data_IF_495498639397
#
_entry.id   IF_495498639397
#
_cell.length_a   1.000
_cell.length_b   1.000
_cell.length_c   1.000
_cell.angle_alpha   90.00
_cell.angle_beta   90.00
_cell.angle_gamma   90.00
#
_symmetry.space_group_name_H-M   'P 1'
#
loop_
_entity.id
_entity.type
_entity.pdbx_description
1 polymer ?
#
# COMPACT_ATOMS: atom_id res chain seq x y z
N UNK A 1 15.07 0.82 7.09
CA UNK A 1 15.15 -0.51 6.58
C UNK A 1 14.26 -0.79 5.94
N UNK A 2 14.66 -1.40 4.68
CA UNK A 2 14.01 -1.68 3.57
C UNK A 2 13.01 -3.35 3.75
N UNK A 3 11.94 -3.44 3.47
CA UNK A 3 11.27 -4.95 3.09
C UNK A 3 11.84 -5.86 2.62
N UNK A 4 12.49 -5.24 1.43
CA UNK A 4 13.52 -6.42 0.58
C UNK A 4 14.33 -7.04 1.25
N UNK A 5 15.19 -6.28 2.27
CA UNK A 5 16.26 -7.11 3.22
C UNK A 5 15.66 -7.78 4.05
N UNK A 6 14.87 -7.36 4.81
CA UNK A 6 14.08 -8.47 5.33
C UNK A 6 13.33 -10.00 4.67
N UNK A 7 13.50 -9.77 3.30
CA UNK A 7 13.09 -11.23 2.93
C UNK A 7 14.12 -12.32 2.90
N UNK A 8 15.35 -11.81 3.06
CA UNK A 8 16.85 -12.86 2.98
C UNK A 8 17.37 -13.08 4.44
N UNK A 9 16.87 -12.16 5.40
CA UNK A 9 17.54 -11.98 6.78
C UNK A 9 16.80 -13.92 7.78
N UNK A 10 17.56 -14.43 8.00
CA UNK A 10 16.93 -16.21 8.60
C UNK A 10 16.76 -15.41 9.47
N UNK A 11 17.23 -14.68 10.53
CA UNK A 11 16.30 -14.39 11.70
C UNK A 11 15.10 -13.86 12.08
N UNK A 12 14.18 -13.14 10.80
CA UNK A 12 13.52 -12.43 10.66
C UNK A 12 12.25 -13.03 10.22
N UNK A 13 11.13 -14.16 11.22
CA UNK A 13 10.26 -14.60 10.99
C UNK A 13 9.15 -14.17 10.37
N UNK A 14 8.87 -13.18 10.77
CA UNK A 14 7.17 -11.99 10.95
C UNK A 14 8.17 -10.61 10.35
N UNK A 15 7.41 -10.34 9.43
CA UNK A 15 7.40 -8.95 9.62
C UNK A 15 6.06 -7.82 9.84
N UNK A 16 6.68 -6.94 10.47
CA UNK A 16 5.32 -6.02 10.99
C UNK A 16 5.78 -4.76 10.28
N UNK A 17 4.30 -4.35 9.58
CA UNK A 17 4.06 -3.18 8.94
C UNK A 17 3.32 -2.27 9.48
N UNK A 18 3.59 -0.86 9.73
CA UNK A 18 2.56 -0.06 10.91
C UNK A 18 3.43 1.47 10.45
N UNK A 19 2.12 2.23 10.55
CA UNK A 19 2.44 3.91 10.43
C UNK A 19 3.51 4.36 11.60
N UNK A 20 4.10 5.23 11.29
CA UNK A 20 5.40 6.16 12.27
C UNK A 20 4.77 7.06 13.69
N UNK A 21 3.38 6.28 13.74
CA UNK A 21 3.50 7.51 14.65
C UNK A 21 2.29 9.08 13.93
N UNK A 22 1.72 9.49 15.00
CA UNK A 22 0.94 10.91 14.95
C UNK A 22 1.72 11.92 14.15
N UNK A 23 1.16 12.54 12.74
CA UNK A 23 1.84 13.31 12.11
C UNK A 23 1.93 14.87 12.95
N UNK A 24 3.11 15.43 12.31
CA UNK A 24 3.53 16.58 13.08
C UNK A 24 2.51 17.64 13.20
N UNK A 25 2.23 17.80 12.04
CA UNK A 25 1.27 18.43 11.45
C UNK A 25 -0.04 18.77 11.86
N UNK A 26 -1.08 17.82 12.62
CA UNK A 26 -2.00 17.37 13.09
C UNK A 26 -2.18 16.38 14.06
N UNK A 27 -1.34 16.05 14.49
CA UNK A 27 -1.10 14.81 15.42
C UNK A 27 -2.36 14.21 14.85
N UNK A 28 -2.90 13.75 13.76
CA UNK A 28 -3.71 13.01 13.02
C UNK A 28 -2.55 11.68 12.63
N UNK A 29 -3.32 10.63 12.92
CA UNK A 29 -2.60 8.98 13.02
C UNK A 29 -2.73 8.47 11.17
N UNK A 30 -2.06 7.92 10.78
CA UNK A 30 -2.00 7.25 9.37
C UNK A 30 -0.98 6.36 9.29
N UNK A 31 -1.57 5.29 8.67
CA UNK A 31 -0.82 4.02 8.66
C UNK A 31 -0.10 4.11 7.09
N UNK A 32 -1.00 4.78 6.21
CA UNK A 32 -0.86 4.64 5.10
C UNK A 32 -1.61 5.64 4.00
N UNK A 33 -1.09 6.39 3.00
CA UNK A 33 -2.35 7.39 2.71
C UNK A 33 -2.28 7.32 1.04
N UNK A 34 -1.09 6.41 0.93
CA UNK A 34 -1.13 6.08 -0.83
C UNK A 34 0.02 6.58 -1.24
N UNK A 35 0.18 6.93 -2.80
CA UNK A 35 1.17 7.85 -3.03
C UNK A 35 1.67 8.74 -2.79
N UNK A 36 3.03 9.44 -2.95
CA UNK A 36 3.08 10.97 -2.84
C UNK A 36 2.29 11.89 -3.95
N UNK A 37 1.57 12.65 -3.71
CA UNK A 37 0.12 13.07 -4.56
C UNK A 37 1.18 14.45 -5.19
N UNK A 38 2.24 14.80 -4.45
CA UNK A 38 3.65 16.15 -4.97
C UNK A 38 3.92 15.53 -6.42
N UNK A 39 4.11 14.14 -6.68
CA UNK A 39 5.11 13.64 -7.89
C UNK A 39 4.62 13.09 -8.90
N UNK A 40 3.11 13.21 -8.29
CA UNK A 40 1.65 12.57 -9.81
C UNK A 40 0.79 14.00 -10.33
N UNK A 41 1.54 13.66 -11.79
CA UNK A 41 1.50 14.95 -13.38
C UNK A 41 -0.05 14.44 -13.43
N UNK A 42 -0.22 15.08 -14.66
CA UNK A 42 -1.43 14.78 -15.45
C UNK A 42 -1.64 13.25 -15.69
N UNK A 43 -0.25 12.51 -16.12
CA UNK A 43 -0.25 11.47 -16.82
C UNK A 43 0.26 10.10 -15.96
N UNK A 44 -0.19 10.39 -14.29
CA UNK A 44 0.13 9.53 -13.33
C UNK A 44 1.24 9.93 -12.57
N UNK A 45 2.19 8.90 -11.90
CA UNK A 45 3.46 8.99 -11.08
C UNK A 45 4.66 8.80 -12.23
N UNK A 46 5.39 10.43 -12.01
CA UNK A 46 6.65 10.68 -12.79
C UNK A 46 7.91 10.01 -11.90
N UNK A 47 8.36 8.98 -12.02
CA UNK A 47 9.86 9.23 -10.73
C UNK A 47 10.55 9.55 -12.08
N UNK A 48 11.37 10.24 -11.31
CA UNK A 48 12.41 10.71 -11.92
C UNK A 48 13.19 9.65 -11.82
N UNK A 49 14.47 9.48 -13.52
CA UNK A 49 14.97 8.26 -13.61
C UNK A 49 16.52 8.63 -12.61
N UNK A 50 16.93 8.13 -11.77
CA UNK A 50 18.37 8.27 -11.15
C UNK A 50 19.35 7.48 -11.73
N UNK A 51 20.30 7.78 -12.91
CA UNK A 51 21.14 7.18 -13.12
C UNK A 51 21.92 6.06 -11.70
N UNK A 52 22.90 4.77 -11.71
CA UNK A 52 23.53 4.29 -10.29
C UNK A 52 24.18 5.57 -9.86
N UNK A 53 24.52 6.61 -11.01
CA UNK A 53 25.81 7.62 -9.96
C UNK A 53 24.84 8.88 -9.56
N UNK A 54 23.32 8.67 -9.09
CA UNK A 54 22.71 9.83 -8.50
C UNK A 54 22.29 10.93 -9.44
N UNK A 55 22.66 10.62 -10.58
CA UNK A 55 22.38 12.10 -11.23
C UNK A 55 21.07 11.86 -12.63
N UNK A 56 20.69 13.33 -12.97
CA UNK A 56 19.24 12.86 -13.54
C UNK A 56 19.86 12.44 -14.99
N UNK A 57 19.21 11.35 -15.77
CA UNK A 57 19.50 11.03 -17.07
C UNK A 57 19.12 11.89 -18.05
N UNK A 58 20.59 12.61 -18.82
CA UNK A 58 20.76 13.23 -19.78
C UNK A 58 19.88 12.46 -21.09
N UNK A 59 19.40 13.40 -22.24
CA UNK A 59 18.80 12.53 -23.19
C UNK A 59 19.58 11.67 -24.33
N UNK A 60 20.56 11.81 -24.14
CA UNK A 60 21.67 10.59 -24.69
C UNK A 60 22.05 9.47 -24.12
N UNK A 61 21.20 8.33 -23.97
CA UNK A 61 21.19 7.65 -23.60
C UNK A 61 21.16 6.02 -24.91
N UNK A 62 21.81 5.03 -24.25
CA UNK A 62 22.13 4.24 -26.09
C UNK A 62 20.48 2.91 -25.72
N UNK A 63 20.10 2.83 -26.80
CA UNK A 63 18.51 2.57 -26.93
C UNK A 63 18.21 1.23 -26.36
N UNK A 64 18.96 0.37 -25.36
CA UNK A 64 18.63 -1.30 -25.24
C UNK A 64 18.33 -0.98 -23.46
N UNK A 65 19.38 -0.32 -22.99
CA UNK A 65 19.21 0.00 -21.47
C UNK A 65 18.52 0.87 -20.75
N UNK A 66 17.93 2.24 -21.93
CA UNK A 66 16.99 2.66 -21.97
C UNK A 66 15.54 2.46 -21.97
N UNK A 67 15.63 1.31 -22.68
CA UNK A 67 13.83 0.87 -22.51
C UNK A 67 13.82 -0.04 -21.13
N UNK A 68 14.70 -0.78 -21.48
CA UNK A 68 14.51 -1.25 -19.47
C UNK A 68 14.82 -0.47 -18.47
N UNK A 69 15.13 0.35 -18.29
CA UNK A 69 15.60 1.26 -17.41
C UNK A 69 14.25 2.56 -17.65
N UNK A 70 13.13 2.93 -18.60
CA UNK A 70 12.38 3.09 -18.66
C UNK A 70 11.00 2.36 -18.52
N UNK A 71 11.01 0.76 -18.52
CA UNK A 71 10.08 -0.24 -18.26
C UNK A 71 10.47 -0.47 -16.87
N UNK A 72 11.28 -0.08 -16.19
CA UNK A 72 11.56 0.02 -14.81
C UNK A 72 11.26 1.15 -13.93
N UNK A 73 11.57 2.03 -13.80
CA UNK A 73 11.49 3.33 -13.81
C UNK A 73 9.47 3.68 -14.10
N UNK A 74 8.91 3.14 -14.63
CA UNK A 74 7.58 3.28 -15.16
C UNK A 74 6.56 2.17 -14.36
N UNK A 75 7.35 1.52 -13.45
CA UNK A 75 7.09 0.40 -12.76
C UNK A 75 6.50 1.81 -11.37
N UNK A 76 5.14 0.99 -10.49
CA UNK A 76 5.09 1.52 -9.34
C UNK A 76 5.55 1.41 -8.71
N UNK A 77 6.21 1.65 -7.59
CA UNK A 77 7.20 1.04 -6.44
C UNK A 77 6.12 0.10 -5.79
N UNK A 78 4.56 0.47 -5.43
CA UNK A 78 4.01 -0.26 -4.34
C UNK A 78 4.22 -1.39 -5.32
N UNK A 79 3.78 -1.58 -6.25
CA UNK A 79 3.33 -2.84 -6.92
C UNK A 79 4.38 -4.03 -6.47
N UNK A 80 5.84 -3.44 -6.68
CA UNK A 80 6.85 -4.65 -6.21
C UNK A 80 6.94 -4.60 -4.88
N UNK A 81 6.23 -3.13 -3.80
CA UNK A 81 6.24 -4.20 -2.49
C UNK A 81 4.83 -4.85 -2.63
N UNK A 82 4.05 -4.72 -2.79
CA UNK A 82 3.14 -5.19 -2.43
C UNK A 82 3.43 -6.84 -3.46
N UNK A 83 3.84 -7.46 -4.77
CA UNK A 83 4.80 -8.49 -4.80
C UNK A 83 5.87 -9.53 -4.00
N UNK A 84 6.63 -8.82 -2.94
CA UNK A 84 7.31 -8.85 -2.56
C UNK A 84 6.51 -9.25 -1.08
N UNK A 85 5.58 -8.57 -0.73
CA UNK A 85 4.74 -9.06 0.24
C UNK A 85 4.42 -10.63 0.20
N UNK A 86 3.65 -10.74 -0.69
CA UNK A 86 3.08 -11.67 -1.54
C UNK A 86 3.84 -13.16 -1.85
N UNK A 87 5.12 -12.70 -2.30
CA UNK A 87 6.04 -13.91 -2.52
C UNK A 87 6.84 -14.18 -1.56
N UNK A 88 7.32 -13.21 -0.73
CA UNK A 88 8.28 -13.41 0.53
C UNK A 88 7.77 -14.78 0.90
N UNK A 89 9.12 -15.57 1.60
CA UNK A 89 8.59 -16.95 2.48
C UNK A 89 8.31 -16.49 3.94
N UNK A 90 7.86 -15.40 4.40
CA UNK A 90 7.94 -14.82 5.75
C UNK A 90 6.07 -14.45 5.71
N UNK A 91 5.77 -14.43 7.22
CA UNK A 91 4.35 -13.42 7.86
C UNK A 91 4.59 -12.35 7.76
N UNK A 92 3.69 -11.43 6.92
CA UNK A 92 3.94 -9.94 7.23
C UNK A 92 2.63 -9.90 7.36
N UNK A 93 2.47 -9.07 9.01
CA UNK A 93 1.65 -8.74 9.77
C UNK A 93 1.21 -6.94 9.53
N UNK A 94 0.47 -6.57 9.18
CA UNK A 94 -0.08 -5.05 8.99
C UNK A 94 -0.69 -4.51 10.18
N UNK A 95 -0.24 -3.62 11.25
CA UNK A 95 -0.79 -2.58 12.30
C UNK A 95 -1.23 -1.53 11.43
N UNK A 96 -3.12 -1.13 11.40
CA UNK A 96 -3.34 -0.10 10.54
C UNK A 96 -3.54 0.78 11.99
N UNK A 97 -2.86 1.44 12.61
CA UNK A 97 -2.72 2.60 13.77
C UNK A 97 -3.27 3.95 13.23
N UNK A 98 -3.91 3.97 12.13
CA UNK A 98 -4.87 5.38 11.14
C UNK A 98 -5.34 5.14 10.03
N UNK A 99 -5.22 6.09 8.92
CA UNK A 99 -5.45 6.20 7.93
C UNK A 99 -5.31 4.87 6.76
N UNK A 100 -5.83 4.38 6.37
CA UNK A 100 -5.22 3.54 5.61
C UNK A 100 -5.89 3.83 4.16
N UNK A 101 -5.45 4.74 3.58
CA UNK A 101 -5.75 5.04 2.11
C UNK A 101 -5.38 4.77 1.00
N UNK A 102 -6.40 4.74 -0.40
CA UNK A 102 -5.43 4.48 -1.85
C UNK A 102 -5.12 3.20 -1.74
N UNK A 103 -3.64 3.58 -2.29
CA UNK A 103 -2.87 2.37 -2.13
C UNK A 103 -2.42 2.17 -0.85
N UNK A 104 -2.25 2.89 0.70
CA UNK A 104 -2.37 2.33 1.55
C UNK A 104 -3.45 1.29 1.98
N UNK A 105 -4.51 1.91 1.90
CA UNK A 105 -5.71 0.62 1.76
C UNK A 105 -5.08 -1.05 0.91
N UNK A 106 -4.65 -0.78 -0.22
CA UNK A 106 -3.96 -1.88 -0.93
C UNK A 106 -3.17 -2.18 -0.39
N UNK A 107 -2.46 -2.16 0.40
CA UNK A 107 -1.20 -2.49 0.88
C UNK A 107 -1.43 -3.44 2.53
N UNK A 108 -2.51 -2.94 3.05
CA UNK A 108 -2.61 -3.65 4.05
C UNK A 108 -3.69 -5.09 4.07
N UNK A 109 -4.37 -5.09 2.69
CA UNK A 109 -5.38 -6.10 1.81
C UNK A 109 -4.15 -7.09 1.33
N UNK A 110 -3.00 -6.53 0.87
CA UNK A 110 -1.85 -8.02 0.52
C UNK A 110 -0.55 -8.56 1.78
N UNK A 111 -1.59 -7.86 2.44
CA UNK A 111 -0.93 -8.89 4.14
C UNK A 111 -1.28 -9.73 4.32
N UNK A 112 -0.64 -10.52 4.77
CA UNK A 112 -1.22 -12.06 5.27
C UNK A 112 -2.18 -11.58 6.46
N UNK A 113 -2.07 -10.80 7.71
CA UNK A 113 -2.96 -10.76 8.07
C UNK A 113 -3.00 -8.96 8.20
N UNK A 114 -3.92 -8.21 9.14
CA UNK A 114 -3.97 -7.00 9.31
C UNK A 114 -5.15 -7.18 10.86
N UNK A 115 -4.46 -6.25 11.65
CA UNK A 115 -4.80 -6.03 13.21
C UNK A 115 -4.92 -3.86 12.72
N UNK A 116 -6.37 -3.94 13.24
CA UNK A 116 -6.12 -2.32 13.53
C UNK A 116 -6.66 -2.01 14.84
N UNK A 117 -6.27 -0.54 14.78
CA UNK A 117 -7.02 0.33 16.27
C UNK A 117 -8.59 0.07 16.18
N UNK A 118 -8.92 -0.04 16.96
CA UNK A 118 -10.75 0.11 16.76
C UNK A 118 -10.83 1.67 16.56
N UNK A 119 -10.17 2.85 17.34
CA UNK A 119 -10.73 4.12 17.47
C UNK A 119 -10.25 4.52 16.65
N UNK A 120 -8.84 4.64 16.21
CA UNK A 120 -7.68 5.18 15.24
C UNK A 120 -8.24 4.92 14.00
N UNK A 121 -8.15 3.54 13.60
CA UNK A 121 -8.35 2.77 12.56
C UNK A 121 -9.59 3.51 10.99
N UNK A 122 -9.00 4.09 10.05
CA UNK A 122 -10.12 4.57 9.13
C UNK A 122 -9.61 3.97 8.09
N UNK A 123 -10.67 3.17 6.48
CA UNK A 123 -9.84 2.72 5.96
C UNK A 123 -10.65 3.25 4.72
N UNK A 124 -10.26 3.50 3.12
CA UNK A 124 -10.75 4.31 2.40
C UNK A 124 -10.53 3.84 0.81
N UNK A 125 -10.47 3.33 -0.11
CA UNK A 125 -10.19 3.44 -1.31
C UNK A 125 -10.59 4.87 -2.19
N UNK A 126 -9.47 5.62 -2.63
CA UNK A 126 -9.94 7.07 -3.04
C UNK A 126 -9.74 6.51 -4.22
N UNK A 127 -10.05 6.12 -4.94
CA UNK A 127 -10.03 5.61 -6.78
C UNK A 127 -10.97 6.64 -6.92
N UNK A 128 -12.01 6.42 -6.60
CA UNK A 128 -13.40 6.76 -7.20
C UNK A 128 -13.57 8.49 -7.38
N UNK A 129 -12.74 9.11 -6.47
CA UNK A 129 -13.17 10.22 -5.65
C UNK A 129 -11.67 11.23 -6.82
N UNK A 130 -10.86 10.54 -7.31
CA UNK A 130 -9.89 11.05 -8.34
C UNK A 130 -9.75 10.16 -9.81
N UNK A 131 -10.66 9.59 -10.00
CA UNK A 131 -11.07 9.06 -11.86
C UNK A 131 -10.14 8.25 -12.00
N UNK A 132 -9.49 7.49 -10.91
CA UNK A 132 -8.27 6.70 -11.12
C UNK A 132 -8.96 5.09 -10.78
N UNK A 133 -7.79 4.23 -11.12
CA UNK A 133 -8.29 2.78 -10.54
C UNK A 133 -7.32 2.04 -9.86
N UNK A 134 -7.38 1.31 -9.04
CA UNK A 134 -6.31 0.16 -8.25
C UNK A 134 -5.18 -0.62 -9.51
N UNK A 135 -3.80 -0.21 -9.76
CA UNK A 135 -3.40 -0.96 -10.68
C UNK A 135 -2.64 -2.29 -9.56
N UNK A 136 -2.99 -1.88 -8.53
CA UNK A 136 -2.43 -3.10 -7.75
C UNK A 136 -2.91 -4.94 -7.64
N UNK A 137 -2.15 -5.19 -6.77
CA UNK A 137 -3.10 -6.28 -6.17
C UNK A 137 -4.46 -6.68 -5.40
N UNK A 138 -4.21 -5.46 -5.32
CA UNK A 138 -5.58 -4.98 -4.01
C UNK A 138 -7.09 -5.31 -4.15
N UNK A 139 -7.43 -5.15 -5.52
CA UNK A 139 -8.77 -4.74 -6.34
C UNK A 139 -9.39 -6.58 -6.11
N UNK A 140 -7.96 -7.45 -6.61
CA UNK A 140 -8.57 -8.35 -7.34
C UNK A 140 -8.61 -9.25 -5.46
N UNK A 141 -7.50 -9.55 -4.64
CA UNK A 141 -7.34 -9.53 -3.42
C UNK A 141 -8.50 -9.71 -2.39
N UNK A 142 -8.86 -8.19 -2.34
CA UNK A 142 -9.85 -7.53 -1.88
C UNK A 142 -11.45 -8.69 -2.36
N UNK A 143 -11.47 -8.36 -3.58
CA UNK A 143 -12.91 -9.42 -3.68
C UNK A 143 -12.99 -10.59 -3.06
N UNK A 144 -11.33 -11.75 -3.23
CA UNK A 144 -12.09 -12.98 -2.61
C UNK A 144 -12.07 -12.89 -1.38
N UNK A 145 -11.52 -12.03 -0.53
CA UNK A 145 -11.26 -12.02 1.00
C UNK A 145 -12.99 -11.49 1.22
N UNK A 146 -13.78 -10.33 0.72
CA UNK A 146 -14.94 -9.93 1.06
C UNK A 146 -15.79 -10.43 0.33
N UNK A 147 -15.53 -10.96 -0.81
CA UNK A 147 -16.79 -11.20 -2.12
C UNK A 147 -16.75 -9.64 -2.63
N UNK A 148 -17.45 -10.34 -4.32
CA UNK A 148 -17.14 -9.13 -5.21
C UNK A 148 -18.35 -7.98 -4.81
N UNK A 149 -19.44 -8.01 -4.19
CA UNK A 149 -20.44 -7.36 -4.36
C UNK A 149 -19.65 -5.87 -2.98
N UNK A 150 -19.26 -6.67 -2.05
CA UNK A 150 -18.50 -5.50 -1.15
C UNK A 150 -17.58 -4.82 -1.68
N UNK A 151 -16.44 -5.95 -2.13
CA UNK A 151 -15.15 -4.94 -2.83
C UNK A 151 -15.70 -4.17 -3.89
N UNK A 152 -16.63 -3.84 -4.32
CA UNK A 152 -17.38 -3.00 -5.47
C UNK A 152 -17.63 -2.17 -4.76
N UNK A 153 -18.59 -2.16 -3.83
CA UNK A 153 -18.96 -1.09 -2.72
C UNK A 153 -17.55 0.13 -2.08
N UNK A 154 -16.99 -0.97 -1.89
CA UNK A 154 -15.33 0.09 -1.54
C UNK A 154 -14.83 0.56 -2.81
N UNK A 155 -14.86 0.16 -3.59
CA UNK A 155 -14.13 0.83 -5.26
C UNK A 155 -14.63 1.83 -5.23
N UNK A 156 -16.15 1.48 -5.89
CA UNK A 156 -16.75 2.99 -6.56
C UNK A 156 -17.95 3.60 -5.71
N UNK A 157 -17.65 3.19 -4.40
CA UNK A 157 -18.36 4.81 -3.45
C UNK A 157 -17.48 5.29 -2.99
N UNK A 158 -16.24 4.99 -2.44
CA UNK A 158 -15.29 6.31 -1.98
C UNK A 158 -15.28 6.39 -0.72
N UNK A 159 -16.16 5.59 0.35
CA UNK A 159 -16.98 6.14 1.57
C UNK A 159 -15.64 5.50 2.35
N UNK A 160 -15.70 5.86 3.46
CA UNK A 160 -14.79 5.42 4.73
C UNK A 160 -15.42 4.86 5.68
N UNK A 161 -14.51 3.59 6.18
CA UNK A 161 -15.21 2.58 7.00
C UNK A 161 -14.00 2.63 8.14
N UNK A 162 -15.11 2.66 9.45
CA UNK A 162 -14.70 2.43 10.64
C UNK A 162 -13.29 0.89 10.61
N UNK A 163 -12.94 0.29 11.81
CA UNK A 163 -12.05 -0.96 12.10
C UNK A 163 -13.42 -1.69 12.27
N UNK A 164 -14.64 -1.48 12.77
CA UNK A 164 -15.85 -2.18 13.55
C UNK A 164 -16.59 -3.20 12.12
N UNK A 165 -16.79 -2.02 11.28
CA UNK A 165 -17.32 -2.01 9.85
C UNK A 165 -16.24 -3.02 8.70
N UNK A 166 -15.27 -2.90 8.49
CA UNK A 166 -13.96 -3.86 8.50
C UNK A 166 -14.04 -5.40 9.36
N UNK A 167 -14.03 -5.02 10.37
CA UNK A 167 -14.00 -6.31 10.67
C UNK A 167 -15.11 -7.82 10.49
N UNK A 168 -16.86 -6.50 10.76
CA UNK A 168 -17.98 -7.21 10.22
C UNK A 168 -17.66 -7.85 9.02
N UNK A 169 -17.12 -7.15 7.91
CA UNK A 169 -16.60 -7.96 6.48
C UNK A 169 -15.54 -8.95 6.65
N UNK A 170 -15.05 -9.15 8.02
CA UNK A 170 -13.98 -10.00 7.59
C UNK A 170 -12.72 -9.90 7.43
N UNK A 171 -12.54 -8.50 7.20
CA UNK A 171 -11.39 -7.77 6.17
C UNK A 171 -10.28 -7.52 7.71
N UNK A 172 -10.31 -7.81 8.52
CA UNK A 172 -9.99 -7.55 9.65
C UNK A 172 -10.07 -8.72 11.23
N UNK A 173 -8.39 -9.07 11.82
CA UNK A 173 -8.96 -9.73 12.51
C UNK A 173 -8.45 -8.72 13.98
N UNK A 174 -9.36 -8.60 15.09
CA UNK A 174 -9.35 -8.17 15.92
C UNK A 174 -8.76 -8.44 17.20
N UNK A 175 -7.73 -8.24 18.15
CA UNK A 175 -7.30 -8.48 18.49
C UNK A 175 -8.48 -8.39 19.70
N UNK A 176 -8.98 -8.94 21.14
CA UNK A 176 -10.11 -8.82 21.88
C UNK A 176 -9.10 -8.47 22.93
N UNK A 177 -9.13 -6.78 22.98
CA UNK A 177 -8.60 -6.56 24.24
C UNK A 177 -8.75 -7.41 25.14
N UNK A 178 -8.33 -7.58 26.56
CA UNK A 178 -8.82 -8.61 27.54
C UNK A 178 -9.55 -7.18 28.39
N UNK A 179 -10.73 -7.22 29.13
CA UNK A 179 -11.41 -6.06 29.80
C UNK A 179 -10.38 -6.51 30.82
#
# INVERSE_FOLDING_TARGET
>A
MCIRDRRCTPDVGVVLLTGNGPSPKNGGWAFCTGGDQRIRGKSGYQYAQITETGAPAGDDASTVDTARAKAEGGRLHILEVQRLIRTMPKVVICLVNGWAAGGGHSLHVVCDLTLASRECARFKQTDADVGSFDAGFGSAYLAKQVGQKRAREIFFLGRSYTAEEMYRICLLYTSQSPR
#
